data_IF_904577147184
#
_entry.id   IF_904577147184
#
_cell.length_a   1.000
_cell.length_b   1.000
_cell.length_c   1.000
_cell.angle_alpha   90.00
_cell.angle_beta   90.00
_cell.angle_gamma   90.00
#
_symmetry.space_group_name_H-M   'P 1'
#
loop_
_entity.id
_entity.type
_entity.pdbx_description
1 polymer ?
#
# COMPACT_ATOMS: atom_id res chain seq x y z
N UNK A 1 3.34 -38.68 -4.57
CA UNK A 1 2.20 -38.57 -4.03
C UNK A 1 1.61 -37.11 -3.89
N UNK A 2 1.15 -36.51 -4.74
CA UNK A 2 0.65 -35.46 -5.18
C UNK A 2 -0.67 -34.74 -4.22
N UNK A 3 -1.18 -35.13 -3.07
CA UNK A 3 -2.48 -34.84 -3.18
C UNK A 3 -2.73 -34.21 -1.79
N UNK A 4 -2.06 -33.20 -1.26
CA UNK A 4 -2.72 -32.23 -0.10
C UNK A 4 -2.55 -30.48 -0.62
N UNK A 5 -2.40 -30.60 -1.81
CA UNK A 5 -2.40 -29.00 -2.21
C UNK A 5 -3.78 -28.20 -3.13
N UNK A 6 -4.85 -29.36 -3.60
CA UNK A 6 -5.83 -29.13 -3.52
C UNK A 6 -6.76 -28.71 -2.53
N UNK A 7 -7.01 -29.76 -1.61
CA UNK A 7 -7.97 -29.26 -0.79
C UNK A 7 -7.80 -27.50 -0.09
N UNK A 8 -6.71 -27.22 0.03
CA UNK A 8 -6.67 -25.76 0.87
C UNK A 8 -7.31 -24.64 -0.67
N UNK A 9 -7.01 -25.15 -1.69
CA UNK A 9 -7.26 -23.88 -2.77
C UNK A 9 -8.79 -24.36 -3.26
N UNK A 10 -9.68 -25.99 -3.05
CA UNK A 10 -11.33 -25.72 -3.23
C UNK A 10 -11.81 -25.32 -1.63
N UNK A 11 -11.53 -25.27 -1.25
CA UNK A 11 -12.25 -24.70 0.15
C UNK A 11 -11.87 -22.92 0.11
N UNK A 12 -10.78 -23.06 0.18
CA UNK A 12 -10.52 -21.20 -0.35
C UNK A 12 -11.41 -20.46 -1.16
N UNK A 13 -11.78 -21.31 -2.60
CA UNK A 13 -12.67 -20.65 -3.40
C UNK A 13 -14.36 -20.81 -3.20
N UNK A 14 -14.04 -21.49 -1.78
CA UNK A 14 -15.46 -21.76 -1.45
C UNK A 14 -16.05 -20.35 -0.46
N UNK A 15 -14.90 -20.21 0.79
CA UNK A 15 -15.20 -19.14 1.26
C UNK A 15 -14.68 -18.08 1.52
N UNK A 16 -14.00 -17.34 0.25
CA UNK A 16 -13.74 -16.41 -0.16
C UNK A 16 -13.46 -16.06 -1.62
N UNK A 17 -14.58 -15.02 -2.07
CA UNK A 17 -14.76 -14.38 -3.44
C UNK A 17 -14.84 -13.25 -2.76
N UNK A 18 -14.01 -12.49 -2.57
CA UNK A 18 -14.12 -10.91 -2.28
C UNK A 18 -14.79 -9.90 -3.99
N UNK A 19 -15.91 -9.53 -3.62
CA UNK A 19 -16.36 -8.75 -4.44
C UNK A 19 -18.12 -9.70 -4.63
N UNK A 20 -17.81 -10.85 -4.39
CA UNK A 20 -19.93 -11.45 -4.43
C UNK A 20 -20.21 -11.88 -3.52
N UNK A 21 -19.89 -12.12 -2.16
CA UNK A 21 -20.66 -12.37 -1.08
C UNK A 21 -19.72 -11.61 0.23
N UNK A 22 -19.70 -10.19 -0.24
CA UNK A 22 -19.49 -8.99 1.14
C UNK A 22 -20.98 -9.78 2.47
N UNK A 23 -20.27 -10.22 3.32
CA UNK A 23 -21.41 -10.49 4.24
C UNK A 23 -22.21 -9.16 4.86
N UNK A 24 -21.59 -8.19 4.77
CA UNK A 24 -22.15 -6.90 5.10
C UNK A 24 -22.96 -6.02 4.25
N UNK A 25 -24.08 -6.32 5.06
CA UNK A 25 -25.45 -6.47 3.84
C UNK A 25 -25.51 -4.59 4.36
N UNK A 26 -24.99 -3.67 4.77
CA UNK A 26 -25.93 -2.52 4.97
C UNK A 26 -24.76 -1.52 4.66
N UNK A 27 -25.20 -0.34 3.96
CA UNK A 27 -23.58 0.48 3.70
C UNK A 27 -23.00 0.98 4.80
N UNK A 28 -23.22 1.50 5.73
CA UNK A 28 -23.20 1.45 7.43
C UNK A 28 -21.89 1.04 7.90
N UNK A 29 -22.72 -0.14 7.45
CA UNK A 29 -21.73 -1.69 8.00
C UNK A 29 -20.22 -1.92 7.22
N UNK A 30 -20.69 -1.50 6.16
CA UNK A 30 -19.38 -1.40 4.57
C UNK A 30 -18.27 -0.30 5.49
N UNK A 31 -18.60 1.14 5.66
CA UNK A 31 -18.23 2.10 5.97
C UNK A 31 -17.76 2.46 7.37
N UNK A 32 -18.32 1.50 8.01
CA UNK A 32 -17.55 2.06 9.24
C UNK A 32 -16.18 0.58 9.41
N UNK A 33 -16.04 -0.48 8.63
CA UNK A 33 -14.62 -1.33 8.60
C UNK A 33 -14.03 -0.13 7.52
N UNK A 34 -14.29 0.69 6.61
CA UNK A 34 -13.53 1.19 6.07
C UNK A 34 -13.20 2.65 6.83
N UNK A 35 -13.79 3.24 7.33
CA UNK A 35 -13.02 4.10 8.27
C UNK A 35 -12.21 3.35 9.60
N UNK A 36 -12.45 2.35 10.13
CA UNK A 36 -11.46 1.65 10.87
C UNK A 36 -10.31 1.40 10.16
N UNK A 37 -10.16 0.95 9.15
CA UNK A 37 -9.44 0.60 8.08
C UNK A 37 -8.71 1.88 7.75
N UNK A 38 -9.52 2.38 7.10
CA UNK A 38 -8.93 4.13 7.14
C UNK A 38 -7.78 4.42 7.97
N UNK A 39 -8.53 4.76 9.64
CA UNK A 39 -7.89 4.98 10.55
C UNK A 39 -6.72 4.40 10.66
N UNK A 40 -6.73 3.33 10.92
CA UNK A 40 -5.20 2.25 11.14
C UNK A 40 -4.08 2.76 10.22
N UNK A 41 -4.98 3.04 8.83
CA UNK A 41 -3.76 3.68 7.73
C UNK A 41 -3.65 4.84 7.78
N UNK A 42 -4.67 5.72 8.74
CA UNK A 42 -3.85 7.49 8.25
C UNK A 42 -4.51 8.36 7.55
N UNK A 43 -5.63 7.38 6.57
CA UNK A 43 -6.16 7.83 5.52
C UNK A 43 -7.74 8.49 6.28
N UNK A 44 -7.74 8.70 7.24
CA UNK A 44 -9.35 9.08 7.98
C UNK A 44 -9.24 10.76 7.37
N UNK A 45 -8.78 11.28 6.55
CA UNK A 45 -9.17 12.75 6.26
C UNK A 45 -8.91 12.61 4.80
N UNK A 46 -8.96 11.15 4.03
CA UNK A 46 -8.10 10.83 2.83
C UNK A 46 -7.08 11.01 2.54
N UNK A 47 -6.66 10.88 1.24
CA UNK A 47 -5.06 10.66 0.80
C UNK A 47 -4.79 12.41 0.47
N UNK A 48 -3.67 13.00 1.15
CA UNK A 48 -2.57 13.92 1.14
C UNK A 48 -2.13 13.82 -0.02
N UNK A 49 -2.21 13.19 -1.17
CA UNK A 49 -1.84 13.57 -2.78
C UNK A 49 -2.43 14.30 -3.97
N UNK A 50 -3.59 15.36 -3.59
CA UNK A 50 -4.27 16.48 -3.97
C UNK A 50 -3.36 16.98 -5.22
N UNK A 51 -2.25 17.61 -4.48
CA UNK A 51 -1.80 18.81 -5.40
C UNK A 51 -0.45 18.32 -5.94
N UNK A 52 -0.12 16.91 -6.28
CA UNK A 52 0.84 16.35 -6.89
C UNK A 52 1.67 16.85 -7.84
N UNK A 53 0.41 16.81 -9.02
CA UNK A 53 1.02 17.17 -10.56
C UNK A 53 1.11 19.06 -10.28
N UNK A 54 0.31 19.93 -9.31
CA UNK A 54 1.23 21.13 -9.09
C UNK A 54 2.11 21.39 -8.39
N UNK A 55 2.68 20.45 -7.69
CA UNK A 55 4.12 20.13 -7.21
C UNK A 55 4.57 19.74 -8.62
N UNK A 56 4.61 19.04 -9.06
CA UNK A 56 5.45 18.89 -10.56
C UNK A 56 5.19 20.08 -11.28
N UNK A 57 4.48 20.38 -11.69
CA UNK A 57 4.25 21.51 -12.39
C UNK A 57 4.96 22.66 -11.84
N UNK A 58 5.20 23.42 -10.54
CA UNK A 58 6.22 23.65 -9.87
C UNK A 58 7.60 23.91 -9.79
N UNK A 59 7.88 22.60 -9.47
CA UNK A 59 9.57 22.02 -9.23
C UNK A 59 10.29 21.92 -11.08
N UNK A 60 9.32 21.66 -12.17
CA UNK A 60 9.90 21.56 -13.45
C UNK A 60 10.40 22.64 -13.62
N UNK A 61 11.72 22.36 -14.67
CA UNK A 61 12.27 23.34 -15.52
C UNK A 61 11.52 23.65 -16.68
N UNK A 62 11.31 24.94 -16.76
CA UNK A 62 10.62 25.64 -17.99
C UNK A 62 11.24 26.76 -19.16
N UNK A 63 12.36 27.35 -18.43
CA UNK A 63 13.35 28.15 -18.77
C UNK A 63 14.46 27.81 -18.97
N UNK A 64 15.27 28.63 -19.62
CA UNK A 64 17.08 28.69 -19.72
C UNK A 64 17.19 28.79 -18.30
N UNK A 65 16.88 29.99 -17.55
CA UNK A 65 17.17 30.58 -16.08
C UNK A 65 16.53 29.30 -15.04
N UNK A 66 15.88 27.98 -15.50
CA UNK A 66 15.84 27.46 -14.35
C UNK A 66 17.31 26.37 -14.29
N UNK A 67 18.48 26.42 -15.43
CA UNK A 67 19.07 26.08 -15.33
C UNK A 67 20.28 26.48 -14.65
N UNK A 68 19.78 27.67 -14.24
CA UNK A 68 20.92 28.95 -13.54
C UNK A 68 22.28 28.24 -12.60
N UNK A 69 21.94 26.97 -11.70
CA UNK A 69 22.84 26.44 -10.98
C UNK A 69 23.64 25.42 -11.93
N UNK A 70 23.77 25.41 -12.91
CA UNK A 70 24.49 24.26 -14.10
C UNK A 70 25.71 25.09 -14.16
N UNK A 71 27.00 24.66 -13.29
CA UNK A 71 27.89 24.73 -13.79
C UNK A 71 28.23 24.39 -15.19
N UNK A 72 28.84 25.20 -16.63
CA UNK A 72 29.14 25.38 -17.81
C UNK A 72 30.76 25.35 -17.90
N UNK A 73 32.04 25.18 -17.38
CA UNK A 73 32.85 25.38 -17.10
C UNK A 73 33.49 25.77 -15.77
N UNK A 74 34.09 27.09 -15.88
CA UNK A 74 34.43 27.54 -14.53
C UNK A 74 33.00 28.60 -13.88
N UNK A 75 31.99 28.88 -14.53
CA UNK A 75 31.22 29.53 -14.35
C UNK A 75 29.62 28.70 -14.43
N UNK A 76 28.30 29.33 -13.78
CA UNK A 76 27.16 28.73 -13.66
C UNK A 76 26.50 29.37 -14.85
N UNK A 77 25.46 28.66 -15.44
CA UNK A 77 24.89 29.57 -16.01
C UNK A 77 23.96 30.72 -16.06
N UNK A 78 23.77 30.98 -14.30
CA UNK A 78 23.31 32.13 -14.08
C UNK A 78 24.12 33.39 -13.97
N UNK A 79 25.57 33.06 -14.06
CA UNK A 79 26.72 33.52 -14.13
C UNK A 79 26.53 34.51 -15.70
N UNK A 80 26.78 33.22 -16.79
CA UNK A 80 26.44 33.63 -17.83
C UNK A 80 25.42 34.54 -18.65
N UNK A 81 24.39 34.20 -17.83
CA UNK A 81 22.97 34.71 -17.73
C UNK A 81 23.49 36.55 -17.43
N UNK A 82 23.99 36.81 -16.48
CA UNK A 82 24.14 38.00 -15.97
C UNK A 82 24.96 38.99 -16.83
N UNK A 83 26.45 38.11 -17.71
CA UNK A 83 26.81 38.82 -18.45
C UNK A 83 26.24 39.18 -19.71
N UNK A 84 25.19 39.20 -20.05
CA UNK A 84 24.07 39.17 -21.12
C UNK A 84 23.19 40.31 -21.01
N UNK A 85 23.04 41.44 -21.63
CA UNK A 85 21.79 42.18 -22.14
C UNK A 85 20.59 41.11 -21.53
N UNK A 86 19.94 41.67 -20.96
CA UNK A 86 17.99 40.88 -20.45
C UNK A 86 17.76 40.78 -21.78
N UNK A 87 17.45 42.16 -22.56
CA UNK A 87 16.71 42.57 -23.91
C UNK A 87 17.67 41.50 -25.50
N UNK A 88 19.27 41.09 -24.73
CA UNK A 88 19.73 40.55 -26.38
C UNK A 88 19.02 39.57 -26.80
N UNK A 89 18.66 39.67 -28.33
CA UNK A 89 17.81 38.98 -28.89
C UNK A 89 17.95 37.66 -28.92
N UNK A 90 19.39 37.11 -28.91
CA UNK A 90 20.14 35.60 -29.28
C UNK A 90 19.51 35.20 -28.22
N UNK A 91 19.59 35.73 -27.15
CA UNK A 91 18.91 35.47 -25.37
C UNK A 91 17.95 34.75 -25.24
N UNK A 92 17.16 35.97 -25.15
CA UNK A 92 15.11 36.48 -25.70
C UNK A 92 14.92 35.12 -26.58
N UNK A 93 15.43 35.06 -27.73
CA UNK A 93 14.95 33.74 -28.64
C UNK A 93 15.80 32.63 -28.10
N UNK A 94 17.00 32.38 -27.85
CA UNK A 94 17.09 31.16 -27.20
C UNK A 94 16.25 30.50 -25.74
N UNK A 95 15.87 31.55 -25.16
CA UNK A 95 15.02 31.24 -23.98
C UNK A 95 13.32 30.99 -24.15
N UNK A 96 12.94 31.61 -25.45
CA UNK A 96 11.53 30.96 -26.31
C UNK A 96 11.63 30.20 -26.63
N UNK A 97 12.49 29.14 -27.39
CA UNK A 97 13.32 27.83 -28.00
C UNK A 97 12.61 26.96 -26.90
N UNK A 98 14.05 27.60 -26.12
CA UNK A 98 13.63 26.23 -24.57
C UNK A 98 12.56 25.88 -23.95
N UNK A 99 11.41 27.59 -24.01
CA UNK A 99 10.17 27.59 -23.14
C UNK A 99 8.93 26.86 -23.76
N UNK A 100 9.22 26.96 -25.06
CA UNK A 100 8.12 26.25 -26.18
C UNK A 100 8.64 24.85 -26.05
N UNK A 101 10.03 24.05 -26.25
CA UNK A 101 9.85 22.75 -26.09
C UNK A 101 9.45 22.22 -24.68
N UNK A 102 9.50 22.97 -23.81
CA UNK A 102 9.45 22.54 -22.39
C UNK A 102 8.00 23.02 -21.83
N UNK A 103 7.04 22.69 -22.75
CA UNK A 103 5.31 23.23 -22.78
C UNK A 103 5.02 21.61 -22.00
N UNK A 104 3.92 22.28 -21.66
CA UNK A 104 2.97 20.55 -20.86
C UNK A 104 2.43 20.10 -22.38
N UNK A 105 2.40 18.66 -22.62
CA UNK A 105 1.41 18.43 -23.67
C UNK A 105 -0.04 18.05 -23.11
N UNK A 106 -0.36 18.32 -24.07
CA UNK A 106 -2.02 17.92 -24.01
C UNK A 106 -2.27 16.60 -23.15
N UNK A 107 -1.74 15.68 -23.17
CA UNK A 107 -2.16 14.45 -23.38
C UNK A 107 -1.64 14.72 -21.42
N UNK A 108 -0.59 15.43 -20.84
CA UNK A 108 -0.41 15.22 -19.79
C UNK A 108 -1.36 16.44 -18.89
N UNK A 109 -1.70 17.49 -19.39
CA UNK A 109 -2.91 18.61 -19.07
C UNK A 109 -4.26 17.56 -18.60
N UNK A 110 -4.48 16.63 -19.31
CA UNK A 110 -5.32 15.88 -19.14
C UNK A 110 -5.63 14.61 -18.23
N UNK A 111 -4.39 13.98 -18.08
CA UNK A 111 -3.67 13.39 -17.23
C UNK A 111 -3.87 14.12 -15.68
N UNK A 112 -3.16 15.54 -15.94
CA UNK A 112 -3.14 16.32 -14.54
C UNK A 112 -5.02 16.15 -14.18
N UNK A 113 -5.63 16.57 -15.02
CA UNK A 113 -6.90 17.02 -14.50
C UNK A 113 -7.70 16.03 -14.26
N UNK A 114 -7.51 15.16 -14.72
CA UNK A 114 -8.59 13.54 -14.26
C UNK A 114 -7.72 13.14 -13.23
N UNK A 115 -6.27 13.36 -12.65
CA UNK A 115 -5.91 12.96 -11.39
C UNK A 115 -6.58 13.79 -10.66
N UNK A 116 -6.91 15.14 -10.59
CA UNK A 116 -7.70 15.90 -9.46
C UNK A 116 -8.81 15.66 -9.11
N UNK A 117 -9.61 15.05 -10.37
CA UNK A 117 -10.56 14.79 -10.17
C UNK A 117 -11.34 13.38 -9.73
N UNK A 118 -9.84 12.69 -10.22
CA UNK A 118 -10.17 11.08 -9.40
C UNK A 118 -9.74 10.61 -8.30
N UNK A 119 -9.14 11.65 -7.40
CA UNK A 119 -8.40 11.83 -6.18
C UNK A 119 -9.53 12.73 -4.79
N UNK A 120 -10.22 13.72 -5.61
CA UNK A 120 -11.50 14.06 -5.03
C UNK A 120 -12.48 13.12 -5.12
N UNK A 121 -12.83 12.79 -5.94
CA UNK A 121 -13.85 11.62 -5.84
C UNK A 121 -13.49 10.17 -4.64
N UNK A 122 -12.21 10.00 -4.79
CA UNK A 122 -11.65 8.74 -3.86
C UNK A 122 -11.48 9.61 -2.34
N UNK A 123 -11.36 10.88 -2.31
CA UNK A 123 -11.43 12.02 -0.76
C UNK A 123 -13.17 11.73 -0.37
N UNK A 124 -13.75 12.25 -1.40
CA UNK A 124 -15.34 12.51 -0.99
C UNK A 124 -16.09 10.74 -1.38
N UNK A 125 -15.28 9.67 -1.48
CA UNK A 125 -15.88 8.21 -0.90
C UNK A 125 -15.17 7.57 0.60
N UNK A 126 -14.08 8.08 0.64
CA UNK A 126 -13.46 8.03 2.06
C UNK A 126 -14.63 8.28 2.75
N UNK A 127 -14.52 10.17 2.77
CA UNK A 127 -15.30 10.61 4.15
C UNK A 127 -17.23 10.25 4.16
N UNK A 128 -18.02 9.88 2.55
CA UNK A 128 -18.67 9.53 2.59
C UNK A 128 -19.05 8.30 3.06
N UNK A 129 -20.48 8.11 4.90
CA UNK A 129 -20.16 7.71 5.34
C UNK A 129 -21.49 5.96 4.18
N UNK A 130 -22.30 6.84 3.53
CA UNK A 130 -22.87 5.84 2.27
C UNK A 130 -22.35 5.23 1.22
N UNK A 131 -21.04 5.54 1.25
CA UNK A 131 -19.73 5.21 0.27
C UNK A 131 -19.79 3.59 0.15
N UNK A 132 -20.08 3.04 -0.87
CA UNK A 132 -20.15 1.15 -1.35
C UNK A 132 -18.39 0.60 -1.69
N UNK A 133 -17.48 1.53 -1.34
CA UNK A 133 -16.21 1.23 -1.34
C UNK A 133 -15.95 0.11 -0.38
N UNK A 134 -15.06 -1.34 -0.66
CA UNK A 134 -14.32 -1.90 0.26
C UNK A 134 -12.97 -1.37 0.36
N UNK A 135 -12.23 -1.65 1.21
CA UNK A 135 -10.63 -1.29 1.19
C UNK A 135 -9.93 -2.05 0.08
N UNK A 136 -10.60 -3.21 -0.48
CA UNK A 136 -9.97 -4.14 -2.05
C UNK A 136 -9.87 -2.57 -3.21
N UNK A 137 -11.21 -2.11 -3.16
CA UNK A 137 -11.64 -1.33 -4.20
C UNK A 137 -10.86 -0.05 -3.90
N UNK A 138 -10.74 0.93 -3.06
CA UNK A 138 -9.80 1.68 -2.45
C UNK A 138 -8.85 1.32 -2.40
N UNK A 139 -8.05 -0.07 -2.01
CA UNK A 139 -6.15 0.10 -2.95
C UNK A 139 -6.17 -0.28 -4.68
N UNK A 140 -7.04 -0.51 -5.18
CA UNK A 140 -6.93 -0.39 -6.73
C UNK A 140 -6.97 0.64 -7.29
N UNK A 141 -8.11 1.38 -6.60
CA UNK A 141 -8.26 2.89 -7.10
C UNK A 141 -6.29 3.36 -6.91
N UNK A 142 -6.12 3.50 -5.85
CA UNK A 142 -4.71 3.83 -5.61
C UNK A 142 -3.42 3.60 -6.32
N UNK A 143 -3.88 2.32 -6.63
CA UNK A 143 -2.80 1.26 -7.53
C UNK A 143 -3.19 1.92 -8.84
N UNK A 144 -3.99 2.31 -9.45
CA UNK A 144 -4.63 3.00 -10.49
C UNK A 144 -3.79 4.03 -10.84
N UNK A 145 -4.59 5.18 -9.81
CA UNK A 145 -3.84 6.66 -9.74
C UNK A 145 -2.20 6.54 -10.02
N UNK A 146 -1.72 5.71 -8.79
CA UNK A 146 -0.21 6.07 -9.28
C UNK A 146 0.09 5.29 -10.27
N UNK A 147 -0.36 4.02 -11.09
CA UNK A 147 -0.08 4.11 -12.54
C UNK A 147 -0.03 4.83 -13.35
N UNK A 148 -0.91 5.70 -13.84
CA UNK A 148 -1.52 6.35 -14.28
C UNK A 148 -0.79 7.93 -14.21
N UNK A 149 -0.60 8.38 -13.28
CA UNK A 149 0.28 9.35 -12.74
C UNK A 149 1.73 8.75 -13.48
N UNK A 150 2.26 7.31 -12.93
CA UNK A 150 3.40 7.66 -13.14
C UNK A 150 3.60 7.60 -14.91
N UNK A 151 2.33 6.78 -15.61
CA UNK A 151 2.56 6.68 -16.98
C UNK A 151 2.89 7.82 -17.77
N UNK A 152 1.85 9.34 -17.38
CA UNK A 152 2.24 10.17 -18.22
C UNK A 152 3.00 10.85 -17.43
N UNK A 153 3.67 11.07 -16.21
CA UNK A 153 5.12 12.10 -16.04
C UNK A 153 5.79 11.84 -16.98
N UNK A 154 6.11 9.88 -17.10
CA UNK A 154 6.85 9.51 -18.53
C UNK A 154 7.32 9.95 -19.40
N UNK A 155 5.74 10.27 -19.89
CA UNK A 155 5.19 10.55 -21.51
C UNK A 155 5.90 12.06 -21.59
N UNK A 156 5.46 13.17 -20.18
CA UNK A 156 5.78 14.36 -20.67
C UNK A 156 7.43 14.60 -21.09
N UNK A 157 8.37 13.67 -20.12
CA UNK A 157 9.80 13.46 -19.21
C UNK A 157 9.91 13.35 -20.83
N UNK A 158 9.39 12.24 -21.56
CA UNK A 158 9.91 11.84 -23.09
C UNK A 158 10.19 12.85 -23.91
N UNK A 159 9.11 13.46 -24.05
CA UNK A 159 8.12 14.75 -24.70
C UNK A 159 9.04 16.06 -25.00
N UNK A 160 9.49 15.88 -23.71
CA UNK A 160 10.21 17.47 -23.03
C UNK A 160 11.84 17.13 -23.53
N UNK A 161 12.30 16.12 -23.48
CA UNK A 161 14.06 15.85 -23.51
C UNK A 161 14.03 15.23 -24.70
N UNK A 162 12.74 14.90 -25.95
CA UNK A 162 13.27 14.85 -27.04
C UNK A 162 12.64 15.93 -28.06
N UNK A 163 11.70 17.07 -27.59
CA UNK A 163 11.69 18.63 -27.97
C UNK A 163 13.24 19.35 -27.72
N UNK A 164 13.78 19.52 -26.41
CA UNK A 164 14.89 19.91 -25.51
C UNK A 164 15.71 19.48 -26.93
N UNK A 165 16.17 18.55 -27.01
CA UNK A 165 17.32 17.87 -27.88
C UNK A 165 17.34 18.30 -29.41
N UNK A 166 15.90 18.59 -29.94
CA UNK A 166 15.78 19.12 -31.27
C UNK A 166 16.15 20.68 -31.67
N UNK A 167 16.05 21.48 -30.16
CA UNK A 167 16.47 22.99 -30.20
C UNK A 167 17.93 23.00 -31.24
N UNK A 168 18.88 21.98 -30.04
CA UNK A 168 20.35 22.61 -30.41
C UNK A 168 20.31 21.57 -31.89
N UNK A 169 19.92 20.48 -32.74
CA UNK A 169 19.88 20.15 -34.18
C UNK A 169 19.93 21.37 -35.02
N UNK A 170 19.38 22.62 -34.65
CA UNK A 170 19.28 24.17 -35.12
C UNK A 170 20.64 24.76 -34.85
N UNK A 171 21.23 24.98 -36.32
CA UNK A 171 22.57 25.78 -36.23
C UNK A 171 22.70 27.10 -35.51
N UNK A 172 21.47 27.60 -36.21
CA UNK A 172 21.20 28.91 -35.26
C UNK A 172 21.29 28.91 -33.44
N UNK A 173 20.22 27.78 -33.27
CA UNK A 173 20.27 27.63 -31.85
C UNK A 173 21.07 27.27 -30.80
N UNK A 174 22.39 27.00 -31.66
CA UNK A 174 23.83 26.92 -31.14
C UNK A 174 24.82 27.84 -31.17
N UNK A 175 24.97 28.78 -32.23
CA UNK A 175 25.30 29.92 -31.94
C UNK A 175 24.62 30.47 -30.95
N UNK A 176 23.29 30.66 -30.50
CA UNK A 176 23.11 31.61 -29.89
C UNK A 176 23.09 30.80 -28.51
N UNK A 177 23.60 29.43 -28.19
CA UNK A 177 23.87 29.39 -27.19
C UNK A 177 25.60 29.37 -27.03
N UNK A 178 26.42 29.74 -28.03
CA UNK A 178 27.73 30.20 -27.97
C UNK A 178 27.69 31.68 -27.19
N UNK A 179 26.91 32.67 -27.95
CA UNK A 179 26.64 33.77 -27.53
C UNK A 179 26.31 33.99 -26.06
N UNK A 180 25.50 33.36 -25.47
CA UNK A 180 25.21 33.80 -24.22
C UNK A 180 26.22 32.68 -23.35
N UNK A 181 27.26 31.91 -23.60
CA UNK A 181 27.87 31.15 -23.13
C UNK A 181 29.34 32.08 -23.40
N UNK A 182 29.59 33.20 -23.97
CA UNK A 182 30.65 33.75 -24.40
C UNK A 182 31.56 33.31 -24.87
N UNK A 183 31.60 32.20 -25.68
CA UNK A 183 32.48 30.94 -26.47
C UNK A 183 32.43 31.96 -27.85
N UNK A 184 33.75 32.35 -27.85
CA UNK A 184 34.31 33.17 -29.26
C UNK A 184 34.00 32.21 -30.51
N UNK A 185 34.44 33.16 -31.33
CA UNK A 185 33.67 32.39 -32.89
C UNK A 185 35.13 31.84 -33.21
N UNK A 186 36.43 32.31 -32.62
CA UNK A 186 37.83 31.59 -32.94
C UNK A 186 37.98 31.01 -32.28
N UNK A 187 37.42 30.05 -31.51
CA UNK A 187 37.74 29.52 -30.11
C UNK A 187 38.20 28.10 -30.96
N UNK A 188 39.22 27.39 -31.13
CA UNK A 188 39.36 26.23 -31.76
C UNK A 188 38.86 24.63 -30.87
N UNK A 189 38.43 25.24 -29.75
CA UNK A 189 37.47 24.37 -29.40
C UNK A 189 36.44 24.46 -29.46
N UNK A 190 35.63 25.74 -30.13
CA UNK A 190 34.31 25.88 -30.00
C UNK A 190 33.12 25.11 -29.74
N UNK A 191 33.32 23.82 -30.99
CA UNK A 191 32.03 23.17 -31.36
C UNK A 191 32.35 21.95 -29.96
N UNK A 192 33.50 21.39 -29.36
CA UNK A 192 33.79 20.56 -28.39
C UNK A 192 32.83 21.52 -27.00
N UNK A 193 33.35 22.18 -26.90
CA UNK A 193 32.12 23.63 -25.58
C UNK A 193 30.61 23.59 -25.80
N UNK A 194 30.54 23.49 -27.07
CA UNK A 194 29.32 23.54 -27.12
C UNK A 194 28.47 22.36 -26.55
N UNK A 195 29.01 21.43 -27.49
CA UNK A 195 28.68 19.78 -27.71
C UNK A 195 28.81 19.48 -26.20
N UNK A 196 29.46 19.86 -25.39
CA UNK A 196 29.91 20.00 -23.68
C UNK A 196 28.43 20.53 -23.04
N UNK A 197 28.35 21.92 -23.33
CA UNK A 197 27.50 22.58 -22.70
C UNK A 197 26.06 21.83 -22.65
N UNK A 198 25.31 21.04 -24.08
CA UNK A 198 24.27 21.04 -24.47
C UNK A 198 24.07 19.79 -24.04
N UNK A 199 25.19 18.67 -23.96
CA UNK A 199 25.20 17.27 -23.00
C UNK A 199 24.61 17.59 -21.77
N UNK A 200 25.54 18.65 -21.10
CA UNK A 200 25.06 19.02 -19.59
C UNK A 200 24.06 19.82 -19.11
N UNK A 201 23.14 20.45 -20.02
CA UNK A 201 21.87 21.11 -20.16
C UNK A 201 20.85 20.19 -20.71
N UNK A 202 21.23 18.96 -21.30
CA UNK A 202 20.44 17.66 -21.49
C UNK A 202 20.20 16.77 -19.98
N UNK A 203 21.72 16.40 -19.94
CA UNK A 203 21.77 15.53 -18.46
C UNK A 203 20.96 16.31 -17.18
N UNK A 204 21.21 17.68 -17.20
CA UNK A 204 20.44 18.78 -15.98
C UNK A 204 18.61 18.49 -15.49
N UNK A 205 18.37 18.33 -16.86
CA UNK A 205 17.10 17.99 -17.22
C UNK A 205 16.55 16.70 -17.53
N UNK A 206 17.29 15.75 -17.55
CA UNK A 206 16.43 14.43 -17.31
C UNK A 206 16.85 14.36 -15.49
N UNK A 207 17.64 14.52 -15.07
CA UNK A 207 18.18 14.45 -13.58
C UNK A 207 16.82 15.18 -12.60
N UNK A 208 16.74 16.55 -13.19
CA UNK A 208 15.89 17.10 -12.35
C UNK A 208 14.09 16.68 -12.96
N UNK A 209 13.90 16.14 -13.97
CA UNK A 209 12.85 14.89 -14.20
C UNK A 209 13.10 13.94 -13.36
N UNK A 210 13.93 12.88 -13.32
CA UNK A 210 13.94 12.23 -12.80
C UNK A 210 13.63 11.97 -11.21
N UNK A 211 13.92 13.34 -10.43
CA UNK A 211 13.95 13.67 -8.98
C UNK A 211 12.47 14.14 -8.94
N UNK A 212 12.33 15.23 -9.73
CA UNK A 212 10.57 15.53 -9.71
C UNK A 212 9.85 14.78 -9.69
N UNK A 213 9.27 13.47 -10.59
CA UNK A 213 8.97 12.17 -10.75
C UNK A 213 9.04 11.53 -9.81
N UNK A 214 10.05 11.23 -8.90
CA UNK A 214 10.01 11.03 -7.95
C UNK A 214 9.42 11.18 -6.60
N UNK A 215 9.66 12.12 -6.66
CA UNK A 215 8.82 13.24 -5.10
C UNK A 215 6.89 13.47 -5.84
N UNK A 216 6.84 13.22 -6.96
CA UNK A 216 5.35 13.10 -7.22
C UNK A 216 5.15 11.91 -6.94
N UNK A 217 5.74 10.31 -7.46
CA UNK A 217 5.30 9.11 -7.16
C UNK A 217 5.05 8.05 -5.73
N UNK A 218 6.15 8.91 -5.11
CA UNK A 218 6.78 8.48 -3.44
C UNK A 218 5.75 8.23 -2.83
N UNK A 219 4.81 10.03 -2.46
CA UNK A 219 3.55 9.37 -1.65
C UNK A 219 2.76 8.78 -1.94
N UNK A 220 2.46 7.74 -3.62
CA UNK A 220 1.50 7.04 -4.03
C UNK A 220 1.73 5.68 -3.70
N UNK A 221 3.02 5.64 -3.70
CA UNK A 221 3.48 4.50 -3.82
C UNK A 221 3.83 4.17 -2.07
N UNK A 222 3.67 4.81 -1.26
CA UNK A 222 3.84 5.25 -0.05
C UNK A 222 2.49 4.89 0.46
N UNK A 223 1.66 4.85 0.08
CA UNK A 223 0.06 4.76 0.43
C UNK A 223 -0.77 3.64 -0.04
N UNK A 224 -0.22 3.40 -1.01
CA UNK A 224 -0.41 2.25 -1.94
C UNK A 224 0.30 0.85 -0.74
N UNK A 225 1.29 1.15 -0.50
CA UNK A 225 2.42 0.24 0.38
C UNK A 225 1.42 -0.53 1.64
N UNK A 226 0.95 0.70 2.41
CA UNK A 226 0.57 0.95 3.84
C UNK A 226 -1.05 0.29 3.71
N UNK A 227 -1.86 0.73 2.16
CA UNK A 227 -3.20 0.03 2.16
C UNK A 227 -3.04 -1.29 2.04
N UNK A 228 -1.73 -2.09 1.29
CA UNK A 228 -1.74 -3.51 1.38
C UNK A 228 -1.26 -4.03 2.41
N UNK A 229 -0.60 -3.59 3.06
CA UNK A 229 -0.03 -4.04 4.68
C UNK A 229 -0.97 -4.66 5.20
N UNK A 230 -2.18 -3.24 5.19
CA UNK A 230 -3.68 -3.48 6.42
C UNK A 230 -4.04 -4.41 5.96
N UNK A 231 -4.50 -4.20 4.30
CA UNK A 231 -5.38 -5.33 4.08
C UNK A 231 -4.80 -6.66 3.83
N UNK A 232 -3.43 -7.04 3.68
CA UNK A 232 -2.67 -8.15 4.60
C UNK A 232 -3.01 -8.79 6.32
N UNK A 233 -2.78 -7.39 6.82
CA UNK A 233 -3.37 -7.73 9.06
C UNK A 233 -4.86 -8.15 8.67
N UNK A 234 -5.85 -7.48 7.58
CA UNK A 234 -7.01 -7.58 8.19
C UNK A 234 -7.43 -9.18 7.52
N UNK A 235 -6.76 -9.36 6.65
CA UNK A 235 -7.26 -11.04 6.05
C UNK A 235 -6.73 -12.18 7.37
N UNK A 236 -5.82 -11.41 7.63
CA UNK A 236 -4.86 -12.81 8.77
C UNK A 236 -5.87 -12.56 10.19
N UNK A 237 -6.18 -11.05 10.32
CA UNK A 237 -7.03 -11.32 11.81
C UNK A 237 -8.48 -12.16 11.07
N UNK A 238 -9.10 -11.96 10.15
CA UNK A 238 -10.64 -12.48 9.67
C UNK A 238 -9.97 -14.36 9.60
N UNK A 239 -8.99 -14.58 8.84
CA UNK A 239 -9.04 -15.58 8.81
C UNK A 239 -8.53 -16.54 10.21
N UNK A 240 -7.95 -15.83 11.44
CA UNK A 240 -7.45 -16.19 12.47
C UNK A 240 -9.15 -16.63 13.04
N UNK A 241 -9.64 -15.15 13.24
CA UNK A 241 -10.71 -15.78 13.94
C UNK A 241 -12.25 -16.47 13.13
N UNK A 242 -12.03 -17.28 11.63
CA UNK A 242 -12.49 -17.78 11.19
C UNK A 242 -12.68 -19.00 11.34
N UNK A 243 -10.73 -19.47 11.98
CA UNK A 243 -10.44 -20.63 12.38
C UNK A 243 -10.86 -21.12 13.61
N UNK A 244 -11.23 -19.89 14.68
CA UNK A 244 -11.46 -20.01 15.74
C UNK A 244 -13.10 -20.55 15.85
N UNK A 245 -13.72 -19.26 15.47
CA UNK A 245 -15.46 -19.65 15.33
C UNK A 245 -15.43 -21.29 14.81
N UNK A 246 -15.22 -21.19 13.64
CA UNK A 246 -15.87 -23.19 13.35
C UNK A 246 -15.22 -23.81 14.38
N UNK A 247 -14.26 -23.94 15.54
CA UNK A 247 -13.72 -24.76 16.30
C UNK A 247 -14.47 -24.64 17.43
N UNK A 248 -14.73 -23.71 18.37
CA UNK A 248 -14.80 -23.61 19.95
C UNK A 248 -16.52 -23.30 19.79
N UNK A 249 -16.94 -23.57 20.24
CA UNK A 249 -18.34 -23.13 20.80
C UNK A 249 -18.27 -22.45 21.63
N UNK A 250 -17.38 -22.01 22.35
CA UNK A 250 -17.28 -21.26 23.38
C UNK A 250 -16.78 -19.85 22.77
N UNK A 251 -15.84 -19.60 21.86
CA UNK A 251 -15.31 -18.66 21.37
C UNK A 251 -16.39 -18.35 20.17
N UNK A 252 -17.50 -19.10 19.82
CA UNK A 252 -18.42 -18.61 18.85
C UNK A 252 -19.19 -18.19 19.88
N UNK A 253 -20.19 -18.50 20.78
CA UNK A 253 -20.68 -17.78 21.42
C UNK A 253 -20.09 -16.52 22.32
N UNK A 254 -18.66 -15.85 22.20
CA UNK A 254 -18.39 -15.31 22.70
C UNK A 254 -18.21 -13.84 21.28
N UNK A 255 -17.64 -14.03 20.12
CA UNK A 255 -17.84 -13.31 19.15
C UNK A 255 -19.35 -13.04 18.83
N UNK A 256 -20.08 -13.97 18.78
CA UNK A 256 -21.56 -13.56 18.87
C UNK A 256 -21.80 -12.69 19.65
N UNK A 257 -21.14 -12.76 21.06
CA UNK A 257 -21.85 -11.46 22.17
C UNK A 257 -20.96 -10.20 21.79
N UNK A 258 -20.09 -10.44 21.64
CA UNK A 258 -19.06 -8.79 21.39
C UNK A 258 -19.78 -8.49 20.28
N UNK A 259 -19.86 -9.03 19.11
CA UNK A 259 -21.21 -8.53 18.08
C UNK A 259 -22.10 -8.12 18.18
N UNK A 260 -22.93 -8.61 19.00
CA UNK A 260 -24.17 -8.46 19.44
C UNK A 260 -23.86 -6.79 20.47
N UNK A 261 -22.94 -6.93 21.30
CA UNK A 261 -22.71 -5.70 22.04
C UNK A 261 -22.16 -4.30 21.13
N UNK A 262 -21.56 -4.59 20.29
CA UNK A 262 -21.04 -3.63 18.82
C UNK A 262 -22.46 -2.83 18.55
N UNK A 263 -23.66 -3.68 18.14
CA UNK A 263 -24.56 -3.24 17.06
C UNK A 263 -25.39 -2.39 18.25
N UNK A 264 -25.40 -2.56 19.60
CA UNK A 264 -26.04 -1.68 20.54
C UNK A 264 -25.57 -0.60 20.86
N UNK A 265 -23.95 0.15 20.48
CA UNK A 265 -23.61 1.42 20.48
C UNK A 265 -23.30 1.91 19.28
N UNK A 266 -24.33 1.70 18.45
CA UNK A 266 -24.71 2.80 16.94
C UNK A 266 -25.38 3.68 17.68
N UNK A 267 -25.89 4.70 17.10
CA UNK A 267 -27.13 5.23 17.31
C UNK A 267 -28.60 4.88 16.74
N UNK A 268 -29.66 5.13 17.85
CA UNK A 268 -31.30 4.07 17.14
C UNK A 268 -31.63 4.75 16.20
N UNK A 269 -31.07 5.42 15.32
CA UNK A 269 -31.81 6.04 14.26
C UNK A 269 -31.15 5.10 12.51
N UNK A 270 -30.58 4.38 12.84
CA UNK A 270 -30.52 3.03 12.03
C UNK A 270 -30.85 2.17 11.83
N UNK A 271 -31.41 2.11 11.81
CA UNK A 271 -32.51 0.58 11.17
C UNK A 271 -31.97 0.17 10.16
N UNK A 272 -30.63 -1.00 10.61
CA UNK A 272 -30.25 -2.06 10.33
C UNK A 272 -30.77 -2.78 9.91
N UNK A 273 -31.61 -3.45 9.57
CA UNK A 273 -32.17 -4.63 9.66
C UNK A 273 -31.44 -5.69 8.34
N UNK A 274 -30.50 -7.23 9.17
CA UNK A 274 -29.75 -8.07 9.00
C UNK A 274 -30.38 -9.13 9.09
N UNK A 275 -30.54 -10.25 8.34
CA UNK A 275 -31.08 -11.28 8.04
C UNK A 275 -29.62 -11.97 7.90
N UNK A 276 -29.39 -12.61 9.18
CA UNK A 276 -27.78 -13.73 9.16
C UNK A 276 -28.63 -15.18 8.23
N UNK A 277 -27.85 -15.15 7.17
CA UNK A 277 -28.21 -16.37 6.87
C UNK A 277 -27.01 -17.17 7.11
N UNK A 278 -27.28 -18.68 7.27
CA UNK A 278 -26.69 -19.68 8.12
C UNK A 278 -24.96 -19.52 7.56
N UNK A 279 -24.48 -19.05 6.94
CA UNK A 279 -23.63 -19.27 6.12
C UNK A 279 -22.27 -18.48 6.54
N UNK A 280 -22.91 -16.91 6.89
CA UNK A 280 -21.93 -15.96 6.90
C UNK A 280 -21.80 -15.20 8.58
N UNK A 281 -20.60 -15.44 8.89
CA UNK A 281 -19.79 -14.76 9.77
C UNK A 281 -19.05 -13.18 10.26
N UNK A 282 -19.76 -12.56 10.41
CA UNK A 282 -19.05 -11.15 10.56
C UNK A 282 -18.13 -11.23 11.38
N UNK A 283 -16.71 -10.77 11.38
CA UNK A 283 -15.74 -10.28 12.48
C UNK A 283 -15.58 -9.51 12.90
N UNK A 284 -16.32 -8.09 12.32
CA UNK A 284 -15.91 -6.01 12.43
C UNK A 284 -15.70 -6.35 13.89
N UNK A 285 -14.35 -5.26 13.79
CA UNK A 285 -14.17 -4.54 15.45
C UNK A 285 -14.03 -5.49 16.25
N UNK A 286 -13.85 -6.74 15.91
CA UNK A 286 -13.28 -7.99 17.12
C UNK A 286 -11.92 -7.91 16.71
N UNK A 287 -10.67 -7.43 18.03
CA UNK A 287 -9.86 -7.97 17.95
C UNK A 287 -9.55 -9.23 18.16
N UNK A 288 -8.28 -9.90 17.78
CA UNK A 288 -7.36 -11.31 18.61
C UNK A 288 -7.17 -11.04 19.98
N UNK A 289 -7.06 -10.01 20.47
CA UNK A 289 -6.26 -9.63 21.70
C UNK A 289 -8.42 -9.20 22.90
N UNK A 290 -9.18 -8.98 22.23
CA UNK A 290 -10.71 -9.05 22.74
C UNK A 290 -11.11 -10.46 23.18
N UNK A 291 -10.32 -11.83 22.61
CA UNK A 291 -10.92 -12.62 22.90
C UNK A 291 -10.56 -13.76 24.30
N UNK A 292 -11.37 -13.74 25.45
CA UNK A 292 -10.76 -14.21 26.69
C UNK A 292 -10.09 -15.25 26.61
N UNK A 293 -10.47 -16.50 25.33
CA UNK A 293 -9.98 -17.73 25.18
C UNK A 293 -9.56 -17.93 24.06
N UNK A 294 -8.35 -18.01 23.61
CA UNK A 294 -7.94 -18.60 22.40
C UNK A 294 -7.64 -19.83 22.24
N UNK A 295 -7.58 -20.97 21.57
CA UNK A 295 -7.66 -21.91 21.44
C UNK A 295 -6.48 -22.18 20.00
N UNK A 296 -5.89 -22.92 19.72
CA UNK A 296 -4.87 -23.50 18.91
C UNK A 296 -6.18 -24.46 17.83
N UNK A 297 -5.80 -24.54 16.36
CA UNK A 297 -6.16 -25.68 15.38
C UNK A 297 -6.50 -26.99 16.10
N UNK A 298 -5.51 -27.52 16.94
CA UNK A 298 -5.88 -28.83 17.69
C UNK A 298 -7.14 -28.97 18.80
N UNK A 299 -7.34 -28.24 19.03
CA UNK A 299 -8.24 -27.47 20.28
C UNK A 299 -7.27 -27.02 21.45
N UNK A 300 -6.04 -26.52 21.91
CA UNK A 300 -5.49 -26.52 22.82
C UNK A 300 -5.66 -24.86 23.05
N UNK A 301 -5.72 -24.78 24.41
CA UNK A 301 -6.13 -23.02 24.90
C UNK A 301 -4.73 -22.39 24.57
N UNK A 302 -4.41 -21.58 24.51
CA UNK A 302 -3.34 -20.80 24.41
C UNK A 302 -3.90 -19.36 25.39
N UNK A 303 -3.11 -19.05 26.38
CA UNK A 303 -3.36 -17.98 27.46
C UNK A 303 -3.03 -17.06 27.02
N UNK A 304 -3.52 -15.83 27.30
CA UNK A 304 -2.49 -14.08 27.02
C UNK A 304 -2.42 -14.06 28.12
N UNK A 305 -1.11 -13.20 28.30
CA UNK A 305 -0.60 -12.79 29.57
C UNK A 305 -0.40 -11.09 29.58
N UNK A 306 -0.74 -10.74 28.26
CA UNK A 306 -0.94 -8.94 28.37
C UNK A 306 0.27 -8.65 27.58
N UNK A 307 0.34 -7.23 26.67
CA UNK A 307 1.87 -6.67 26.79
C UNK A 307 1.91 -7.64 25.23
N UNK A 308 1.19 -8.20 24.30
CA UNK A 308 1.44 -9.20 22.86
C UNK A 308 2.21 -10.56 23.38
N UNK A 309 2.18 -11.43 24.86
CA UNK A 309 2.47 -12.10 25.05
C UNK A 309 1.66 -13.43 25.15
N UNK A 310 1.80 -14.40 24.01
CA UNK A 310 1.09 -15.30 24.33
C UNK A 310 1.79 -17.16 24.58
N UNK A 311 1.32 -17.35 25.41
CA UNK A 311 1.83 -18.74 26.15
C UNK A 311 1.13 -19.93 25.85
N UNK A 312 1.44 -21.24 25.82
CA UNK A 312 1.14 -22.24 25.53
C UNK A 312 1.62 -23.58 26.20
N UNK A 313 0.82 -24.84 27.24
CA UNK A 313 1.63 -25.86 27.33
C UNK A 313 1.32 -26.80 26.43
N UNK A 314 2.45 -26.96 25.72
CA UNK A 314 2.75 -28.45 24.99
C UNK A 314 2.48 -30.22 25.38
N UNK A 315 1.84 -31.17 25.45
CA UNK A 315 1.92 -31.79 26.23
C UNK A 315 2.85 -32.66 26.15
N UNK A 316 3.33 -33.40 27.35
CA UNK A 316 4.73 -34.20 27.50
C UNK A 316 4.63 -35.17 27.00
N UNK A 317 5.73 -35.82 26.07
CA UNK A 317 6.15 -36.69 25.30
C UNK A 317 5.36 -37.92 25.54
N UNK A 318 6.31 -38.48 26.91
CA UNK A 318 5.80 -39.64 27.40
C UNK A 318 4.22 -40.04 27.33
N UNK A 319 3.48 -39.05 27.80
CA UNK A 319 1.94 -39.31 27.80
C UNK A 319 1.27 -39.45 26.36
N UNK A 320 2.08 -38.56 25.42
CA UNK A 320 1.52 -38.11 23.89
C UNK A 320 2.08 -38.25 23.09
N UNK A 321 2.86 -39.87 22.47
CA UNK A 321 3.62 -39.43 21.76
C UNK A 321 2.76 -39.35 20.37
N UNK A 322 2.12 -39.90 19.98
CA UNK A 322 1.13 -39.65 18.90
C UNK A 322 1.13 -37.95 18.55
N UNK A 323 1.01 -37.27 19.82
CA UNK A 323 0.70 -35.48 19.21
C UNK A 323 2.12 -35.19 18.71
N UNK A 324 3.08 -35.45 19.52
CA UNK A 324 4.87 -35.18 18.59
C UNK A 324 5.32 -35.92 17.44
N UNK A 325 5.31 -37.06 17.50
CA UNK A 325 5.40 -38.21 16.62
C UNK A 325 4.21 -38.54 15.46
N UNK A 326 3.00 -38.44 15.40
CA UNK A 326 1.79 -38.73 14.88
C UNK A 326 1.80 -38.15 13.47
N UNK A 327 1.08 -39.14 12.22
CA UNK A 327 0.83 -38.75 11.05
C UNK A 327 0.52 -36.91 10.83
N UNK A 328 -0.26 -36.86 11.77
CA UNK A 328 -1.21 -35.51 11.34
C UNK A 328 -0.31 -34.44 12.25
N UNK A 329 1.01 -34.39 13.06
CA UNK A 329 2.15 -33.10 12.83
C UNK A 329 1.33 -32.23 13.76
N UNK A 330 0.31 -32.32 14.73
CA UNK A 330 -0.04 -31.67 16.09
C UNK A 330 0.33 -30.56 16.34
N UNK A 331 1.69 -31.24 16.92
CA UNK A 331 2.89 -29.86 17.32
C UNK A 331 2.99 -29.00 16.32
N UNK A 332 3.13 -29.36 15.32
CA UNK A 332 2.97 -28.16 14.05
C UNK A 332 2.54 -27.65 14.17
N UNK A 333 0.81 -27.81 13.84
CA UNK A 333 -0.32 -27.06 13.46
C UNK A 333 -0.34 -26.30 14.84
N UNK A 334 -0.16 -26.55 15.86
CA UNK A 334 -0.39 -25.48 17.49
C UNK A 334 1.28 -24.82 17.39
N UNK A 335 2.08 -25.05 17.34
CA UNK A 335 3.05 -23.59 16.69
C UNK A 335 2.54 -22.94 15.51
N UNK A 336 2.67 -23.31 14.67
CA UNK A 336 1.36 -22.69 13.21
C UNK A 336 0.62 -21.51 13.98
N UNK A 337 -0.53 -21.91 14.74
CA UNK A 337 -1.84 -21.21 15.10
C UNK A 337 -0.94 -20.30 16.32
N UNK A 338 0.29 -20.68 17.05
CA UNK A 338 0.53 -19.63 17.73
C UNK A 338 0.80 -18.55 17.14
N UNK A 339 1.54 -19.11 16.13
CA UNK A 339 2.60 -17.78 15.38
C UNK A 339 1.73 -16.80 14.71
N UNK A 340 0.24 -17.78 13.76
CA UNK A 340 -0.79 -16.94 13.25
C UNK A 340 -1.67 -16.04 14.39
N UNK A 341 -1.54 -16.45 15.57
CA UNK A 341 -2.64 -15.50 16.15
C UNK A 341 -1.68 -14.41 16.75
N UNK A 342 -0.33 -14.26 16.73
CA UNK A 342 0.55 -13.33 16.73
C UNK A 342 0.62 -12.37 15.85
N UNK A 343 0.52 -12.87 14.57
CA UNK A 343 0.24 -12.23 13.28
C UNK A 343 -0.80 -11.33 13.19
N UNK A 344 -2.08 -12.15 13.37
CA UNK A 344 -3.55 -11.78 13.31
C UNK A 344 -3.51 -10.33 14.46
N UNK A 345 -2.83 -10.37 15.40
CA UNK A 345 -2.69 -9.64 16.66
C UNK A 345 -1.87 -8.27 16.37
N UNK A 346 -1.11 -7.93 15.09
CA UNK A 346 -0.27 -7.09 14.26
C UNK A 346 0.67 -6.86 14.23
N UNK A 347 1.09 -7.96 14.98
CA UNK A 347 3.08 -7.87 15.18
C UNK A 347 4.12 -8.60 13.93
N UNK A 348 4.69 -7.39 13.32
CA UNK A 348 5.77 -7.78 12.61
C UNK A 348 6.90 -9.00 12.86
N UNK A 349 6.81 -8.56 14.61
CA UNK A 349 8.04 -9.10 14.80
C UNK A 349 7.61 -10.29 15.98
N UNK A 350 8.64 -11.46 16.39
CA UNK A 350 7.95 -12.63 17.02
C UNK A 350 9.19 -13.22 17.91
N UNK A 351 9.30 -12.84 18.87
CA UNK A 351 9.97 -14.03 20.26
C UNK A 351 9.63 -15.08 20.47
N UNK A 352 10.04 -16.27 19.57
CA UNK A 352 9.29 -17.65 20.50
C UNK A 352 10.66 -18.16 21.62
N UNK A 353 9.98 -18.20 22.76
CA UNK A 353 10.72 -18.70 24.01
C UNK A 353 10.52 -20.28 24.07
N UNK A 354 11.58 -20.94 24.15
CA UNK A 354 11.59 -22.48 23.72
C UNK A 354 12.16 -23.21 24.95
N UNK A 355 11.82 -23.84 26.14
CA UNK A 355 12.21 -24.32 27.01
C UNK A 355 11.41 -25.71 27.21
N UNK A 356 12.72 -26.98 27.69
CA UNK A 356 12.49 -28.35 27.68
C UNK A 356 13.49 -28.60 28.57
N UNK A 357 13.38 -29.71 29.51
CA UNK A 357 14.68 -30.55 30.19
C UNK A 357 15.94 -31.12 28.96
N UNK A 358 15.18 -31.31 28.03
CA UNK A 358 15.99 -32.19 27.24
C UNK A 358 16.74 -31.39 26.51
N UNK A 359 17.63 -30.88 26.34
CA UNK A 359 18.70 -29.95 25.38
C UNK A 359 18.34 -30.30 24.04
N UNK A 360 18.46 -31.27 23.40
CA UNK A 360 18.61 -31.72 22.04
C UNK A 360 17.24 -31.88 21.88
N UNK A 361 15.90 -32.12 21.82
CA UNK A 361 14.51 -31.74 22.17
C UNK A 361 14.22 -30.27 21.73
N UNK A 362 14.89 -29.52 22.85
CA UNK A 362 14.50 -28.27 22.45
C UNK A 362 14.87 -27.83 21.65
N UNK A 363 16.28 -27.90 21.34
CA UNK A 363 16.69 -27.37 19.66
C UNK A 363 15.67 -27.81 18.44
N UNK A 364 15.44 -29.14 18.62
CA UNK A 364 14.03 -29.66 17.80
C UNK A 364 13.41 -28.77 17.72
N UNK A 365 12.10 -28.29 18.86
CA UNK A 365 11.59 -27.64 18.98
C UNK A 365 11.65 -26.46 18.37
N UNK A 366 12.50 -25.46 18.48
CA UNK A 366 13.04 -24.75 18.36
C UNK A 366 13.25 -24.72 16.96
N UNK A 367 13.56 -25.40 16.11
CA UNK A 367 13.62 -25.57 14.76
C UNK A 367 12.51 -25.47 14.27
N UNK A 368 11.29 -26.22 14.58
CA UNK A 368 10.35 -26.57 13.96
C UNK A 368 9.27 -25.35 14.30
N UNK A 369 9.45 -24.68 15.57
CA UNK A 369 8.99 -23.06 15.81
C UNK A 369 9.34 -22.38 14.88
N UNK A 370 10.72 -22.21 13.91
CA UNK A 370 11.40 -21.29 13.39
C UNK A 370 10.20 -21.42 11.93
N UNK A 371 10.06 -22.90 11.72
CA UNK A 371 9.70 -23.42 10.15
C UNK A 371 8.02 -22.76 10.51
N UNK A 372 7.38 -22.83 11.54
CA UNK A 372 6.08 -22.61 11.56
C UNK A 372 5.54 -20.79 11.79
N UNK A 373 6.66 -20.20 12.06
CA UNK A 373 6.79 -18.54 11.88
C UNK A 373 7.03 -18.44 10.56
N UNK A 374 7.96 -18.98 9.51
CA UNK A 374 7.99 -18.78 8.35
C UNK A 374 6.67 -18.87 7.74
N UNK A 375 6.30 -20.16 7.99
CA UNK A 375 5.08 -20.71 7.11
C UNK A 375 3.90 -19.51 7.61
N UNK A 376 3.96 -19.20 8.49
CA UNK A 376 2.51 -17.79 9.00
C UNK A 376 3.36 -16.74 8.05
N UNK A 377 4.39 -16.42 7.52
CA UNK A 377 4.73 -15.12 6.65
C UNK A 377 6.03 -14.02 7.57
N UNK A 378 6.41 -14.42 8.67
CA UNK A 378 7.37 -13.28 9.73
C UNK A 378 8.60 -13.49 8.71
N UNK A 379 8.58 -12.37 8.10
CA UNK A 379 10.33 -12.25 7.59
C UNK A 379 11.36 -12.93 8.68
N UNK A 380 12.40 -13.40 8.37
CA UNK A 380 13.45 -14.34 8.70
C UNK A 380 14.32 -13.36 10.02
N UNK A 381 14.37 -12.34 9.31
CA UNK A 381 14.75 -10.67 9.67
C UNK A 381 14.15 -10.74 11.49
N UNK A 382 12.79 -10.87 11.65
CA UNK A 382 11.53 -10.35 12.71
C UNK A 382 11.51 -11.25 13.42
N UNK A 383 12.05 -12.50 13.12
CA UNK A 383 12.15 -14.00 14.13
C UNK A 383 13.04 -13.95 15.17
N UNK A 384 13.40 -14.11 16.28
CA UNK A 384 13.76 -14.44 17.20
C UNK A 384 13.70 -15.56 17.89
N UNK A 385 14.33 -16.52 17.99
CA UNK A 385 14.68 -17.51 18.76
C UNK A 385 15.17 -18.17 20.18
N UNK A 386 14.46 -18.53 21.33
CA UNK A 386 15.03 -18.52 22.14
C UNK A 386 15.02 -20.13 22.79
N UNK A 387 16.31 -20.71 23.40
CA UNK A 387 16.36 -22.09 23.50
C UNK A 387 16.76 -21.86 24.85
N UNK A 388 15.45 -22.49 26.16
CA UNK A 388 15.55 -22.29 27.20
C UNK A 388 16.39 -21.06 28.04
N UNK A 389 15.39 -19.86 27.37
CA UNK A 389 16.09 -18.70 27.49
C UNK A 389 17.06 -17.62 27.20
N UNK A 390 18.32 -18.49 26.42
CA UNK A 390 18.90 -18.19 25.36
C UNK A 390 18.61 -17.61 24.63
N UNK A 391 18.83 -16.76 23.32
CA UNK A 391 18.72 -16.17 21.87
C UNK A 391 19.83 -17.08 21.22
N UNK A 392 18.95 -17.69 20.12
CA UNK A 392 19.92 -18.35 19.05
C UNK A 392 19.60 -17.87 17.71
N UNK A 393 21.10 -17.80 17.33
CA UNK A 393 21.32 -17.32 16.17
C UNK A 393 20.94 -18.02 14.30
N UNK A 394 19.96 -18.00 13.69
CA UNK A 394 19.41 -18.86 12.48
C UNK A 394 20.27 -20.00 12.30
N UNK A 395 21.77 -19.60 11.94
CA UNK A 395 22.90 -20.65 11.44
C UNK A 395 23.44 -21.29 12.87
N UNK A 396 23.09 -21.45 14.26
CA UNK A 396 23.48 -21.83 15.20
C UNK A 396 22.18 -22.79 15.47
N UNK A 397 20.75 -22.35 15.07
CA UNK A 397 19.36 -22.88 15.11
C UNK A 397 19.79 -24.37 14.29
N UNK A 398 20.23 -24.06 12.89
CA UNK A 398 20.03 -24.68 11.88
C UNK A 398 21.84 -25.82 11.33
N UNK A 399 22.16 -25.06 12.54
CA UNK A 399 24.02 -26.37 12.51
C UNK A 399 23.58 -27.54 12.06
N UNK A 400 24.49 -27.82 10.86
CA UNK A 400 24.51 -29.46 10.00
C UNK A 400 23.00 -30.08 9.85
N UNK A 401 21.99 -28.97 9.46
CA UNK A 401 21.00 -29.06 8.66
C UNK A 401 20.79 -27.63 7.98
N UNK A 402 21.69 -26.86 7.25
CA UNK A 402 21.33 -25.80 6.31
C UNK A 402 20.17 -26.22 5.11
N UNK A 403 20.70 -27.34 5.13
CA UNK A 403 19.04 -27.95 3.59
C UNK A 403 18.17 -27.44 3.94
N UNK A 404 17.55 -27.98 5.32
CA UNK A 404 16.41 -27.81 6.02
C UNK A 404 16.33 -26.54 6.05
N UNK A 405 17.14 -25.15 6.26
CA UNK A 405 16.80 -23.96 6.32
C UNK A 405 16.44 -23.53 5.05
N UNK A 406 17.36 -24.05 3.95
CA UNK A 406 17.76 -23.60 2.81
C UNK A 406 15.60 -23.84 2.02
N UNK A 407 15.51 -25.11 2.68
CA UNK A 407 13.90 -25.48 1.99
C UNK A 407 12.70 -25.11 2.78
N UNK A 408 12.80 -24.43 4.16
CA UNK A 408 12.08 -23.53 4.61
C UNK A 408 11.95 -22.31 3.84
N UNK A 409 13.07 -21.70 3.59
CA UNK A 409 13.13 -20.13 3.27
C UNK A 409 12.37 -20.30 1.55
N UNK A 410 12.80 -21.48 0.79
CA UNK A 410 11.96 -21.42 -0.29
C UNK A 410 10.57 -21.90 -0.63
N UNK A 411 10.35 -22.44 0.59
CA UNK A 411 8.59 -22.55 0.37
C UNK A 411 7.86 -21.48 1.25
N UNK A 412 8.83 -20.74 1.76
CA UNK A 412 8.22 -19.38 2.18
C UNK A 412 8.14 -18.43 1.18
N UNK A 413 9.45 -18.31 0.66
CA UNK A 413 9.48 -17.03 -0.79
C UNK A 413 8.87 -17.48 -2.07
N UNK A 414 8.38 -19.14 -2.18
CA UNK A 414 7.43 -19.29 -3.44
C UNK A 414 5.76 -18.85 -2.82
N UNK A 415 5.15 -19.05 -1.05
CA UNK A 415 4.14 -18.60 -0.73
C UNK A 415 3.75 -17.20 -0.75
N UNK A 416 4.54 -16.52 -0.63
CA UNK A 416 5.03 -14.83 -0.98
C UNK A 416 4.59 -14.58 -2.67
N UNK A 417 5.59 -15.65 -3.56
CA UNK A 417 4.93 -15.35 -5.05
C UNK A 417 3.46 -16.04 -5.31
N UNK A 418 3.13 -16.93 -4.61
CA UNK A 418 2.01 -17.36 -4.84
C UNK A 418 0.64 -16.35 -4.55
N UNK A 419 0.93 -15.64 -3.23
CA UNK A 419 0.09 -14.72 -2.74
C UNK A 419 0.27 -13.20 -3.36
N UNK A 420 1.44 -13.17 -4.24
CA UNK A 420 0.80 -12.08 -5.06
C UNK A 420 0.32 -12.50 -6.21
N UNK A 421 0.21 -12.91 -6.99
CA UNK A 421 -0.33 -14.37 -8.13
C UNK A 421 -2.00 -14.32 -7.87
N UNK A 422 -2.30 -14.64 -6.69
CA UNK A 422 -3.59 -14.91 -6.18
C UNK A 422 -4.28 -13.50 -5.51
N UNK A 423 -3.47 -12.33 -5.61
CA UNK A 423 -4.40 -11.30 -5.59
C UNK A 423 -5.56 -11.16 -6.29
N UNK A 424 -6.52 -10.49 -5.66
CA UNK A 424 -7.88 -11.06 -6.36
C UNK A 424 -7.88 -10.17 -8.14
N UNK A 425 -8.31 -10.75 -8.87
CA UNK A 425 -7.94 -10.52 -10.15
C UNK A 425 -9.52 -9.45 -10.45
N UNK A 426 -9.34 -8.22 -9.60
CA UNK A 426 -10.93 -7.36 -10.89
C UNK A 426 -10.15 -7.37 -11.98
N UNK A 427 -11.62 -8.05 -12.21
CA UNK A 427 -11.67 -8.28 -13.43
C UNK A 427 -11.23 -6.47 -14.39
N UNK A 428 -11.06 -6.57 -15.66
CA UNK A 428 -11.01 -5.80 -16.46
C UNK A 428 -12.46 -4.65 -16.50
N UNK A 429 -13.48 -5.28 -16.15
CA UNK A 429 -15.18 -5.00 -16.00
C UNK A 429 -14.92 -4.09 -15.27
N UNK A 430 -14.98 -5.13 -14.01
CA UNK A 430 -14.67 -4.39 -12.75
C UNK A 430 -13.84 -3.09 -11.96
N UNK A 431 -12.72 -3.40 -12.66
CA UNK A 431 -11.92 -2.03 -13.06
C UNK A 431 -12.57 -0.67 -13.55
N UNK A 432 -13.15 -1.06 -14.86
CA UNK A 432 -14.25 -0.44 -15.55
C UNK A 432 -15.38 0.22 -14.71
N UNK A 433 -15.72 -0.62 -14.03
CA UNK A 433 -16.87 -0.64 -12.96
C UNK A 433 -16.44 0.72 -11.78
N UNK A 434 -15.47 0.49 -11.53
CA UNK A 434 -14.92 1.69 -10.22
C UNK A 434 -14.48 2.62 -11.11
N UNK A 435 -13.99 2.82 -12.27
CA UNK A 435 -13.76 3.71 -12.87
C UNK A 435 -15.14 4.92 -13.15
N UNK A 436 -15.82 4.09 -14.03
CA UNK A 436 -17.52 4.55 -14.43
C UNK A 436 -18.54 5.11 -12.92
N UNK A 437 -17.60 4.41 -11.99
CA UNK A 437 -18.52 4.94 -10.51
C UNK A 437 -17.59 6.42 -10.23
N UNK A 438 -16.48 6.50 -9.88
CA UNK A 438 -15.67 7.44 -10.03
C UNK A 438 -16.01 8.88 -10.83
N UNK A 439 -16.17 8.53 -11.92
CA UNK A 439 -16.74 9.45 -13.44
C UNK A 439 -18.17 9.66 -13.30
N UNK A 440 -19.12 8.99 -12.71
CA UNK A 440 -20.79 9.14 -12.66
C UNK A 440 -20.60 10.00 -11.40
N UNK A 441 -19.99 9.73 -10.43
CA UNK A 441 -20.30 10.70 -8.86
C UNK A 441 -19.96 11.93 -9.77
N UNK A 442 -19.15 12.71 -10.52
CA UNK A 442 -19.07 13.94 -11.18
C UNK A 442 -19.99 14.48 -11.87
N UNK A 443 -20.93 13.70 -12.51
CA UNK A 443 -22.24 14.12 -13.03
C UNK A 443 -23.58 14.51 -11.83
N UNK A 444 -23.57 13.51 -10.95
CA UNK A 444 -24.32 13.82 -9.72
C UNK A 444 -24.09 15.27 -8.87
N UNK A 445 -22.54 15.41 -8.87
CA UNK A 445 -22.00 16.68 -7.97
C UNK A 445 -22.22 17.90 -9.01
N UNK A 446 -22.13 18.00 -10.41
CA UNK A 446 -22.17 18.79 -11.11
C UNK A 446 -23.62 19.37 -11.37
N UNK A 447 -24.77 18.69 -11.09
CA UNK A 447 -26.39 18.62 -10.94
C UNK A 447 -26.22 20.12 -10.46
N UNK A 448 -27.08 20.77 -10.69
CA UNK A 448 -27.65 22.22 -10.46
C UNK A 448 -27.68 22.11 -8.57
N UNK A 449 -27.16 23.09 -8.08
CA UNK A 449 -27.08 23.83 -6.47
C UNK A 449 -28.45 23.39 -6.51
N UNK A 450 -29.58 22.94 -5.24
CA UNK A 450 -30.30 22.75 -4.98
C UNK A 450 -30.29 23.76 -3.99
N UNK A 451 -31.22 24.93 -4.83
CA UNK A 451 -31.41 26.39 -3.87
C UNK A 451 -31.67 25.94 -2.58
N UNK A 452 -31.20 26.66 -1.45
CA UNK A 452 -31.38 26.40 -0.13
C UNK A 452 -33.08 26.85 -0.20
N UNK A 453 -33.70 25.77 0.53
CA UNK A 453 -35.02 25.64 1.09
C UNK A 453 -35.14 26.82 2.28
N UNK A 454 -36.19 27.86 1.29
CA UNK A 454 -36.64 29.00 2.69
C UNK A 454 -36.62 28.40 3.83
N UNK A 455 -35.93 28.86 5.06
CA UNK A 455 -36.00 28.46 6.86
C UNK A 455 -37.88 28.74 6.80
N UNK A 456 -38.09 28.02 7.52
CA UNK A 456 -39.81 28.27 8.45
C UNK A 456 -39.58 29.66 9.04
N UNK A 457 -40.51 30.38 8.27
CA UNK A 457 -40.47 31.66 9.13
C UNK A 457 -41.57 31.35 10.52
N UNK A 458 -41.15 31.97 11.60
CA UNK A 458 -41.33 31.75 12.57
C UNK A 458 -42.53 32.75 13.02
N UNK A 459 -43.34 32.63 13.47
CA UNK A 459 -45.02 32.83 13.78
C UNK A 459 -44.27 34.36 14.90
N UNK A 460 -45.00 35.11 13.94
CA UNK A 460 -45.26 36.38 15.22
C UNK A 460 -46.10 36.35 16.57
N UNK A 461 -45.81 36.73 17.51
CA UNK A 461 -46.51 36.65 18.69
C UNK A 461 -47.86 37.56 18.60
N UNK A 462 -48.62 36.82 18.71
CA UNK A 462 -50.16 37.44 18.83
C UNK A 462 -50.38 38.13 20.34
N UNK A 463 -50.41 39.76 20.30
CA UNK A 463 -50.89 40.31 21.44
C UNK A 463 -52.14 40.34 21.68
N UNK A 464 -51.60 40.05 23.09
CA UNK A 464 -53.23 40.44 24.27
C UNK A 464 -52.65 40.86 25.64
#
# INVERSE_FOLDING_TARGET
MLFPLFLVGATVKAVYRPGKHSTLKTPQEKQAAVLEFLTSIGFEKGLDTAELYTHYNDNRKKSLTDFGDLKLGDKSLHEHLKDVDENNPDLVALQQAISEALVLDENFKKAQEEYEKQIEALNRHIADPKSPFNAYELEHAVQRLKNETKKSLNQQQQAELKSFGKIFEKEENKQRLATVLGIQDDDPKRGEKLDQAIEALKKELKDSQADNKQRVTEPLEKSHAEMLKQLEYENERVFALAGLYNKSKAVKQYIDNLHAQNRNSVAPDANAYLTITEKAVLFKGIKIEDLPVLETQTGRTIQKQGNGEFSMKLPRPIFSPAYHRGWNKKMKEDLQSLALMVKASGYDKITMDISHTDPERCAKLAMEAYEACRKTGFDSKNITIKVNGVEKKVDELFKGRADRYKAIEARAQNTVQVKERIKPFVTSEHSLHIKNELLGIKQSATGPEQQPTPSPTSPSPSTT
#
